data_IF_669720939201
#
_entry.id   IF_669720939201
#
_cell.length_a   1.000
_cell.length_b   1.000
_cell.length_c   1.000
_cell.angle_alpha   90.00
_cell.angle_beta   90.00
_cell.angle_gamma   90.00
#
_symmetry.space_group_name_H-M   'P 1'
#
loop_
_entity.id
_entity.type
_entity.pdbx_description
1 polymer ?
#
# COMPACT_ATOMS: atom_id res chain seq x y z
N UNK A 1 1.14 33.17 -1.74
CA UNK A 1 0.18 32.25 -1.57
C UNK A 1 1.11 31.34 -1.55
N UNK A 2 0.92 29.82 0.24
CA UNK A 2 1.55 29.06 0.21
C UNK A 2 0.36 27.93 -0.16
N UNK A 3 1.01 27.05 -0.89
CA UNK A 3 0.06 25.75 -0.86
C UNK A 3 0.93 24.84 -0.12
N UNK A 4 0.49 23.50 0.09
CA UNK A 4 1.49 22.34 0.82
C UNK A 4 0.56 21.16 -0.07
N UNK A 5 1.00 20.66 -0.89
CA UNK A 5 0.17 19.16 -1.86
C UNK A 5 1.58 18.75 -1.38
N UNK A 6 0.43 16.92 -1.12
CA UNK A 6 1.76 15.32 -1.37
C UNK A 6 2.01 15.83 -2.86
N UNK A 7 3.26 14.83 -2.86
CA UNK A 7 3.77 14.84 -4.50
C UNK A 7 3.31 13.89 -5.40
N UNK A 8 2.24 13.11 -4.16
CA UNK A 8 1.86 11.98 -5.37
C UNK A 8 0.81 12.54 -6.54
N UNK A 9 0.38 14.06 -5.48
CA UNK A 9 -0.90 15.03 -6.64
C UNK A 9 -0.43 15.97 -7.56
N UNK A 10 1.20 15.66 -7.84
CA UNK A 10 1.77 16.55 -9.13
C UNK A 10 1.21 15.73 -9.87
N UNK A 11 1.08 16.57 -11.31
CA UNK A 11 1.21 15.85 -12.41
C UNK A 11 2.56 16.20 -12.61
N UNK A 12 2.60 15.36 -14.42
CA UNK A 12 3.73 15.83 -15.21
C UNK A 12 3.91 17.54 -15.26
N UNK A 13 4.77 18.21 -15.27
CA UNK A 13 4.79 19.64 -15.29
C UNK A 13 3.83 20.28 -14.25
N UNK A 14 3.65 20.25 -12.94
CA UNK A 14 2.88 20.88 -12.82
C UNK A 14 3.31 22.18 -11.86
N UNK A 15 4.46 22.50 -12.55
CA UNK A 15 5.23 24.02 -12.21
C UNK A 15 4.52 25.03 -12.75
N UNK A 16 4.41 24.59 -14.24
CA UNK A 16 4.01 25.97 -15.20
C UNK A 16 1.80 26.08 -14.31
N UNK A 17 1.64 25.38 -13.92
CA UNK A 17 0.59 25.95 -13.25
C UNK A 17 0.41 27.44 -12.19
N UNK A 18 1.74 27.25 -11.54
CA UNK A 18 1.77 28.04 -10.42
C UNK A 18 3.08 29.20 -11.21
N UNK A 19 3.58 29.38 -12.43
CA UNK A 19 4.06 30.22 -12.89
C UNK A 19 3.19 31.43 -13.63
N UNK A 20 2.94 32.96 -13.09
CA UNK A 20 2.82 33.66 -13.94
C UNK A 20 2.75 34.01 -15.25
N UNK A 21 1.41 34.55 -15.44
CA UNK A 21 1.11 34.26 -17.27
C UNK A 21 2.04 35.87 -18.34
N UNK A 22 2.73 36.50 -17.08
CA UNK A 22 2.83 37.69 -17.61
C UNK A 22 4.35 38.10 -17.68
N UNK A 23 5.01 36.52 -17.39
CA UNK A 23 6.36 36.33 -18.27
C UNK A 23 7.52 36.42 -17.02
N UNK A 24 6.88 36.57 -16.08
CA UNK A 24 7.74 37.09 -14.36
C UNK A 24 8.31 35.74 -13.95
N UNK A 25 8.81 35.42 -14.62
CA UNK A 25 10.02 33.85 -14.41
C UNK A 25 10.68 34.52 -12.55
N UNK A 26 10.41 33.25 -12.18
CA UNK A 26 11.19 33.01 -10.87
C UNK A 26 10.75 33.34 -9.59
N UNK A 27 9.14 33.48 -9.52
CA UNK A 27 8.54 33.72 -8.34
C UNK A 27 7.72 32.38 -7.38
N UNK A 28 8.12 31.09 -8.86
CA UNK A 28 7.63 29.77 -7.86
C UNK A 28 9.02 29.51 -6.78
N UNK A 29 8.57 29.20 -5.84
CA UNK A 29 9.70 28.00 -4.66
C UNK A 29 9.10 27.08 -4.22
N UNK A 30 9.79 25.77 -4.28
CA UNK A 30 9.48 24.85 -3.81
C UNK A 30 10.63 24.14 -3.06
N UNK A 31 9.44 23.73 -1.51
CA UNK A 31 10.35 23.25 -0.49
C UNK A 31 9.76 21.60 -0.10
N UNK A 32 10.80 21.00 -0.19
CA UNK A 32 9.72 19.74 0.10
C UNK A 32 9.95 19.47 1.92
N UNK A 33 9.29 18.93 2.41
CA UNK A 33 9.10 18.66 3.95
C UNK A 33 9.94 16.98 4.40
N UNK A 34 11.14 17.24 4.78
CA UNK A 34 12.11 15.75 4.51
C UNK A 34 11.72 15.57 6.11
N UNK A 35 11.49 13.79 6.00
CA UNK A 35 11.67 13.13 7.06
C UNK A 35 12.44 14.16 8.38
N UNK A 36 11.92 13.60 9.48
CA UNK A 36 12.84 13.69 10.70
C UNK A 36 14.17 12.98 10.80
N UNK A 37 15.32 13.80 11.13
CA UNK A 37 16.29 13.02 11.82
C UNK A 37 16.29 12.44 12.89
N UNK A 38 17.35 11.95 13.75
CA UNK A 38 17.56 11.45 14.93
C UNK A 38 17.60 12.65 15.97
N UNK A 39 18.06 13.40 15.58
CA UNK A 39 18.17 14.84 16.62
C UNK A 39 16.12 15.45 16.78
N UNK A 40 16.25 15.05 15.58
CA UNK A 40 14.66 16.16 15.54
C UNK A 40 13.79 15.08 15.99
N UNK A 41 13.67 13.45 15.79
CA UNK A 41 12.92 12.37 16.47
C UNK A 41 13.43 12.69 18.34
N UNK A 42 14.12 13.07 18.67
CA UNK A 42 14.82 13.14 20.30
C UNK A 42 14.09 14.28 20.86
N UNK A 43 14.27 15.53 20.15
CA UNK A 43 13.73 16.73 20.75
C UNK A 43 12.55 16.57 20.55
N UNK A 44 11.54 15.86 19.55
CA UNK A 44 10.04 15.76 19.61
C UNK A 44 9.51 15.06 20.79
N UNK A 45 10.29 13.69 21.30
CA UNK A 45 10.02 12.67 21.93
C UNK A 45 9.77 13.43 23.51
N UNK A 46 10.86 14.27 23.59
CA UNK A 46 11.61 15.26 24.73
C UNK A 46 10.23 16.21 25.17
N UNK A 47 10.03 16.80 23.90
CA UNK A 47 8.87 17.63 24.12
C UNK A 47 7.23 17.00 24.23
N UNK A 48 7.38 15.97 23.80
CA UNK A 48 6.40 15.13 23.91
C UNK A 48 6.13 14.81 25.34
N UNK A 49 6.57 13.82 25.72
CA UNK A 49 6.91 13.74 27.64
C UNK A 49 6.69 14.94 28.30
N UNK A 50 7.71 16.43 28.16
CA UNK A 50 6.81 17.31 28.97
C UNK A 50 5.53 17.87 28.88
N UNK A 51 5.10 18.00 28.00
CA UNK A 51 3.89 18.52 26.96
C UNK A 51 2.32 17.78 27.50
N UNK A 52 2.23 16.60 27.42
CA UNK A 52 1.42 15.30 27.40
C UNK A 52 1.88 14.43 28.87
N UNK A 53 2.89 14.55 29.80
CA UNK A 53 3.23 13.39 30.61
C UNK A 53 2.08 12.07 30.50
N UNK A 54 2.53 10.89 29.42
CA UNK A 54 2.35 9.94 29.27
C UNK A 54 2.92 9.01 30.37
N UNK A 55 2.48 7.68 30.37
CA UNK A 55 3.14 6.92 31.30
C UNK A 55 4.65 6.24 31.05
N UNK A 56 4.90 6.66 29.97
CA UNK A 56 6.97 5.80 29.53
C UNK A 56 7.50 7.67 29.65
N UNK A 57 8.79 7.41 30.03
CA UNK A 57 9.81 8.52 30.35
C UNK A 57 10.31 8.46 28.74
N UNK A 58 11.35 9.67 28.60
CA UNK A 58 11.51 10.06 26.72
C UNK A 58 12.82 9.10 27.08
N UNK A 59 13.72 8.09 27.93
CA UNK A 59 14.14 7.15 27.93
C UNK A 59 13.92 5.59 27.00
N UNK A 60 12.34 5.79 28.25
CA UNK A 60 12.12 4.60 27.27
C UNK A 60 11.23 4.36 25.84
N UNK A 61 11.06 5.64 25.53
CA UNK A 61 10.73 5.78 23.74
C UNK A 61 11.77 5.85 23.18
N UNK A 62 13.19 6.57 23.80
CA UNK A 62 14.25 6.17 22.92
C UNK A 62 14.77 5.11 22.92
N UNK A 63 14.40 4.21 23.82
CA UNK A 63 15.30 2.63 23.78
C UNK A 63 14.10 2.01 23.01
N UNK A 64 13.16 1.79 22.75
CA UNK A 64 12.35 1.37 21.64
C UNK A 64 12.32 1.80 20.54
N UNK A 65 12.50 2.86 20.08
CA UNK A 65 12.69 3.39 18.70
C UNK A 65 14.20 2.92 18.07
N UNK A 66 15.09 3.00 19.06
CA UNK A 66 16.70 2.38 19.14
C UNK A 66 16.55 1.15 18.88
N UNK A 67 15.72 0.26 19.66
CA UNK A 67 16.00 -1.44 19.98
C UNK A 67 14.71 -2.31 18.79
N UNK A 68 13.86 -1.31 17.95
CA UNK A 68 13.09 -2.15 17.35
C UNK A 68 13.12 -1.20 15.50
N UNK A 69 14.22 -2.08 14.55
CA UNK A 69 14.64 -1.52 13.62
C UNK A 69 13.29 -1.17 12.45
N UNK A 70 12.38 -1.55 12.47
CA UNK A 70 10.69 -1.16 11.89
C UNK A 70 10.37 -0.02 12.22
N UNK A 71 10.23 0.05 13.83
CA UNK A 71 9.96 1.08 14.27
C UNK A 71 10.52 3.01 14.06
N UNK A 72 12.26 2.59 13.85
CA UNK A 72 13.05 3.67 13.15
C UNK A 72 12.73 4.01 12.39
N UNK A 73 12.00 3.24 11.27
CA UNK A 73 12.01 3.77 9.79
C UNK A 73 10.49 4.59 9.97
N UNK A 74 9.56 4.25 10.53
CA UNK A 74 7.92 4.58 11.19
C UNK A 74 8.30 6.28 11.22
N UNK A 75 9.13 6.40 12.52
CA UNK A 75 8.91 7.70 13.01
C UNK A 75 9.75 8.61 12.52
N UNK A 76 10.24 8.37 11.27
CA UNK A 76 11.01 9.74 11.00
C UNK A 76 9.90 10.28 9.69
N UNK A 77 9.00 9.53 10.22
CA UNK A 77 7.55 10.37 9.14
C UNK A 77 7.30 11.17 10.67
N UNK A 78 6.86 12.39 11.17
CA UNK A 78 6.35 13.33 11.72
C UNK A 78 4.92 12.69 12.50
N UNK A 79 3.99 12.46 11.42
CA UNK A 79 2.67 12.03 12.02
C UNK A 79 2.62 10.45 12.69
N UNK A 80 3.76 9.67 11.64
CA UNK A 80 3.60 8.39 12.60
C UNK A 80 4.89 8.47 13.80
N UNK A 81 5.21 9.17 14.06
CA UNK A 81 6.00 9.24 15.32
C UNK A 81 4.78 9.61 16.65
N UNK A 82 4.13 11.16 16.00
CA UNK A 82 3.25 11.41 17.06
C UNK A 82 2.23 10.12 17.16
N UNK A 83 2.19 9.38 16.74
CA UNK A 83 1.06 7.99 16.22
C UNK A 83 1.31 7.18 17.28
N UNK A 84 2.64 6.98 16.90
CA UNK A 84 3.60 5.40 18.14
C UNK A 84 4.08 6.68 19.50
N UNK A 85 4.23 7.63 19.49
CA UNK A 85 4.38 7.83 21.37
C UNK A 85 3.26 7.69 21.81
N UNK A 86 1.71 7.78 20.94
CA UNK A 86 0.62 7.40 21.78
C UNK A 86 0.58 6.10 22.23
N UNK A 87 0.85 5.33 21.34
CA UNK A 87 0.21 4.02 21.10
C UNK A 87 1.09 2.80 22.11
N UNK A 88 2.36 3.12 21.95
CA UNK A 88 3.57 2.05 21.80
C UNK A 88 3.60 1.60 23.49
N UNK A 89 3.56 2.77 24.76
CA UNK A 89 3.29 1.96 26.20
C UNK A 89 2.36 0.72 26.44
N UNK A 90 1.13 0.82 25.07
CA UNK A 90 -0.15 -0.24 25.51
C UNK A 90 0.16 -1.25 24.43
N UNK A 91 0.77 -1.22 23.33
CA UNK A 91 1.59 -1.85 22.26
C UNK A 91 2.29 -3.22 23.08
N UNK A 92 3.59 -2.22 23.78
CA UNK A 92 5.04 -3.40 24.31
C UNK A 92 4.74 -3.77 25.83
N UNK A 93 3.72 -2.68 26.26
CA UNK A 93 3.70 -3.28 27.90
C UNK A 93 5.04 -2.28 28.79
N UNK A 94 5.50 -2.73 30.09
CA UNK A 94 6.81 -2.42 31.04
C UNK A 94 7.71 -3.55 30.88
N UNK A 95 7.72 -5.19 30.26
CA UNK A 95 8.76 -5.79 29.86
C UNK A 95 8.62 -6.21 28.32
N UNK A 96 8.64 -5.56 27.47
CA UNK A 96 8.92 -6.24 25.88
C UNK A 96 10.53 -6.35 25.69
N UNK A 97 10.57 -7.78 25.35
CA UNK A 97 12.05 -8.19 24.42
C UNK A 97 11.91 -7.09 23.08
N UNK A 98 12.74 -6.58 23.37
CA UNK A 98 12.71 -5.56 22.14
C UNK A 98 13.06 -6.16 21.09
N UNK A 99 14.33 -7.26 21.49
CA UNK A 99 15.20 -7.59 20.03
C UNK A 99 14.60 -8.37 18.79
N UNK A 100 13.24 -9.02 19.25
CA UNK A 100 12.25 -9.94 18.02
C UNK A 100 11.06 -9.06 18.00
N UNK A 101 10.44 -8.20 18.40
CA UNK A 101 9.71 -7.17 18.25
C UNK A 101 9.26 -6.54 16.84
N UNK A 102 8.68 -6.89 16.13
CA UNK A 102 8.26 -5.81 14.91
C UNK A 102 7.26 -4.80 14.99
N UNK A 103 7.39 -3.67 14.68
CA UNK A 103 6.08 -2.85 14.54
C UNK A 103 6.01 -2.21 13.15
N UNK A 104 4.46 -2.80 12.77
CA UNK A 104 4.02 -2.27 11.24
C UNK A 104 3.43 -1.19 11.12
N UNK A 105 2.83 -0.48 10.63
CA UNK A 105 2.38 1.14 10.68
C UNK A 105 0.91 0.08 10.60
N UNK A 106 0.57 -1.22 10.61
CA UNK A 106 -0.83 -1.35 10.77
C UNK A 106 -1.25 -1.60 12.44
N UNK A 107 -0.15 -1.74 12.56
CA UNK A 107 -0.41 -2.53 14.35
C UNK A 107 -0.37 -0.47 15.16
N UNK A 108 0.71 0.17 14.82
CA UNK A 108 -0.09 1.72 15.12
C UNK A 108 -1.09 2.20 14.92
N UNK A 109 -1.63 1.88 13.92
CA UNK A 109 -3.13 2.22 13.65
C UNK A 109 -4.21 1.88 14.04
N UNK A 110 -3.93 0.22 14.17
CA UNK A 110 -4.79 -0.26 14.55
C UNK A 110 -4.90 0.11 16.20
N UNK A 111 -4.32 -0.26 17.28
CA UNK A 111 -3.89 0.28 18.24
C UNK A 111 -4.66 1.78 18.66
N UNK A 112 -3.95 2.90 17.87
CA UNK A 112 -4.69 3.94 18.11
C UNK A 112 -6.05 4.38 17.61
N UNK A 113 -6.97 3.49 16.65
CA UNK A 113 -7.84 3.99 16.28
C UNK A 113 -8.57 3.42 17.53
N UNK A 114 -8.49 1.94 17.94
CA UNK A 114 -8.65 1.40 19.45
C UNK A 114 -8.41 2.33 20.37
N UNK A 115 -7.79 2.52 20.91
CA UNK A 115 -8.26 3.72 22.06
C UNK A 115 -8.67 5.05 21.79
N UNK A 116 -8.81 5.57 20.22
CA UNK A 116 -9.38 6.60 20.01
C UNK A 116 -11.29 6.35 20.25
N UNK A 117 -11.18 5.54 20.11
CA UNK A 117 -12.84 4.71 20.33
C UNK A 117 -12.95 4.78 21.65
N UNK A 118 -12.14 4.18 22.26
CA UNK A 118 -12.15 4.06 24.05
C UNK A 118 -12.25 5.29 24.57
N UNK A 119 -11.66 6.27 24.45
CA UNK A 119 -11.29 7.58 24.82
C UNK A 119 -13.08 8.15 24.47
N UNK A 120 -13.52 8.30 23.46
CA UNK A 120 -14.58 8.15 22.86
C UNK A 120 -15.76 7.89 23.63
N UNK A 121 -15.79 6.86 23.94
CA UNK A 121 -16.47 5.87 24.12
C UNK A 121 -17.04 6.41 26.18
N UNK A 122 -15.87 6.79 26.90
CA UNK A 122 -15.41 7.13 28.35
C UNK A 122 -16.04 8.58 28.10
N UNK A 123 -15.52 9.53 27.39
CA UNK A 123 -16.57 10.65 27.17
C UNK A 123 -18.01 10.75 26.91
N UNK A 124 -18.47 9.84 26.20
CA UNK A 124 -19.69 9.94 26.09
C UNK A 124 -20.39 9.37 27.19
N UNK A 125 -19.43 8.49 28.52
CA UNK A 125 -20.50 8.47 29.04
C UNK A 125 -20.33 8.99 30.48
N UNK A 126 -19.45 9.97 30.52
CA UNK A 126 -19.49 11.20 31.17
C UNK A 126 -20.45 12.25 30.96
N UNK A 127 -21.23 12.62 29.53
CA UNK A 127 -21.99 13.45 29.08
C UNK A 127 -23.25 13.47 29.80
N UNK A 128 -23.91 14.44 29.20
CA UNK A 128 -25.28 14.88 29.53
C UNK A 128 -25.78 14.21 28.53
N UNK A 129 -26.55 12.62 28.18
CA UNK A 129 -27.08 12.54 26.85
C UNK A 129 -28.52 12.57 27.03
N UNK A 130 -28.82 12.56 26.39
CA UNK A 130 -30.74 12.67 25.98
C UNK A 130 -31.38 11.08 26.53
N UNK A 131 -32.20 11.40 27.29
CA UNK A 131 -33.16 9.71 27.12
C UNK A 131 -32.96 8.37 26.46
N UNK A 132 -33.15 9.21 25.15
CA UNK A 132 -33.24 8.28 23.45
C UNK A 132 -31.44 8.11 23.63
N UNK A 133 -30.85 8.73 23.59
CA UNK A 133 -29.52 8.70 23.43
C UNK A 133 -28.82 7.67 24.44
N UNK A 134 -29.05 7.67 25.73
CA UNK A 134 -28.96 6.83 26.75
C UNK A 134 -29.33 5.78 26.41
N UNK A 135 -30.23 5.02 25.80
CA UNK A 135 -30.91 3.99 25.14
C UNK A 135 -29.63 3.63 24.30
N UNK A 136 -29.61 4.36 23.31
CA UNK A 136 -28.70 3.85 22.52
C UNK A 136 -27.75 3.91 22.77
N UNK A 137 -27.04 4.29 23.50
CA UNK A 137 -25.38 4.47 23.90
C UNK A 137 -25.40 2.93 24.44
N UNK A 138 -26.28 2.61 25.97
CA UNK A 138 -26.38 1.02 26.68
C UNK A 138 -26.50 0.08 25.77
N UNK A 139 -26.84 -0.12 24.54
CA UNK A 139 -27.51 -0.84 23.24
C UNK A 139 -25.79 -1.36 22.69
N UNK A 140 -25.07 -0.29 22.12
CA UNK A 140 -24.24 -0.08 21.34
C UNK A 140 -23.18 -0.17 22.40
N UNK A 141 -23.03 -0.30 23.69
CA UNK A 141 -22.06 -0.76 24.87
C UNK A 141 -22.66 -2.44 24.52
N UNK A 142 -23.61 -3.09 24.84
CA UNK A 142 -23.75 -4.10 25.47
C UNK A 142 -23.76 -5.38 24.23
N UNK A 143 -23.56 -4.68 22.64
CA UNK A 143 -23.14 -5.11 21.50
C UNK A 143 -21.92 -5.08 21.14
N UNK A 144 -21.25 -4.49 22.18
CA UNK A 144 -19.91 -4.42 21.56
C UNK A 144 -18.77 -2.87 21.46
N UNK A 145 -18.79 -1.74 21.83
CA UNK A 145 -19.05 -0.30 21.28
C UNK A 145 -17.84 -0.20 20.39
N UNK A 146 -17.05 -0.94 20.59
CA UNK A 146 -15.53 -0.96 19.64
C UNK A 146 -15.50 -1.13 18.47
N UNK A 147 -16.11 -2.27 18.10
CA UNK A 147 -16.60 -3.45 17.17
C UNK A 147 -17.57 -2.51 16.21
N UNK A 148 -18.33 -1.82 16.82
CA UNK A 148 -19.62 -1.23 16.00
C UNK A 148 -19.32 0.34 15.55
N UNK A 149 -17.86 0.92 16.41
CA UNK A 149 -16.90 1.76 16.17
C UNK A 149 -16.16 1.64 14.90
N UNK A 150 -15.55 0.74 14.56
CA UNK A 150 -14.65 0.21 13.36
C UNK A 150 -15.67 -0.07 12.18
N UNK A 151 -16.77 -0.85 12.97
CA UNK A 151 -17.44 -1.42 11.77
C UNK A 151 -18.24 0.60 10.86
N UNK A 152 -18.67 1.15 11.36
CA UNK A 152 -18.98 2.19 11.65
C UNK A 152 -17.94 3.26 10.64
N UNK A 153 -16.84 2.68 11.04
CA UNK A 153 -15.71 3.77 10.44
C UNK A 153 -15.53 2.85 8.72
N UNK A 154 -15.82 1.56 8.97
CA UNK A 154 -15.32 0.97 7.53
C UNK A 154 -16.31 1.11 6.35
N UNK A 155 -17.51 1.32 6.97
CA UNK A 155 -18.94 1.73 5.99
C UNK A 155 -18.97 3.50 5.45
N UNK A 156 -18.83 3.77 6.42
CA UNK A 156 -18.18 5.48 6.11
C UNK A 156 -17.37 5.63 5.22
N UNK A 157 -15.92 5.01 5.42
CA UNK A 157 -15.00 5.00 4.41
C UNK A 157 -15.15 4.55 3.01
N UNK A 158 -15.91 3.02 2.55
CA UNK A 158 -16.45 2.60 1.85
C UNK A 158 -17.27 4.09 1.18
N UNK A 159 -17.95 4.27 1.88
CA UNK A 159 -19.40 5.25 1.29
C UNK A 159 -18.79 6.48 0.33
N UNK A 160 -17.70 6.74 1.28
CA UNK A 160 -16.54 7.93 0.90
C UNK A 160 -15.87 7.86 -0.67
N UNK A 161 -15.39 6.83 -0.82
CA UNK A 161 -14.62 6.05 -1.76
C UNK A 161 -16.07 5.37 -3.05
N UNK A 162 -16.99 5.55 -2.88
CA UNK A 162 -18.15 4.77 -4.04
C UNK A 162 -18.80 6.32 -4.65
N UNK A 163 -18.75 7.22 -3.33
CA UNK A 163 -19.37 8.46 -3.83
C UNK A 163 -18.78 9.93 -4.32
N UNK A 164 -17.67 9.87 -3.60
CA UNK A 164 -16.86 10.79 -3.73
C UNK A 164 -15.59 10.70 -4.14
N UNK A 165 -15.07 9.36 -4.66
CA UNK A 165 -13.49 9.10 -5.76
C UNK A 165 -12.64 8.89 -4.19
N UNK A 166 -13.16 8.63 -3.05
CA UNK A 166 -11.81 9.01 -1.92
C UNK A 166 -11.51 10.14 -1.46
N UNK A 167 -12.32 11.68 -2.03
CA UNK A 167 -12.34 12.81 -1.42
C UNK A 167 -12.42 13.12 -0.02
N UNK A 168 -10.97 13.44 0.96
CA UNK A 168 -11.17 13.46 2.21
C UNK A 168 -12.39 14.33 2.91
N UNK A 169 -12.73 15.19 2.34
CA UNK A 169 -13.83 16.08 2.70
C UNK A 169 -15.34 15.79 2.52
N UNK A 170 -15.99 15.95 3.20
CA UNK A 170 -17.66 15.47 2.81
C UNK A 170 -18.38 16.70 3.60
N UNK A 171 -18.39 17.73 3.08
CA UNK A 171 -19.86 18.15 2.69
C UNK A 171 -20.84 17.97 3.26
N UNK A 172 -21.73 18.31 4.76
CA UNK A 172 -23.37 17.54 4.97
C UNK A 172 -23.56 19.17 5.44
N UNK A 173 -24.68 19.70 5.13
CA UNK A 173 -25.14 21.26 5.63
C UNK A 173 -26.41 21.04 6.88
N UNK A 174 -26.51 19.80 7.02
CA UNK A 174 -27.85 19.36 7.91
C UNK A 174 -29.51 19.80 7.10
N UNK A 175 -29.69 20.26 6.14
CA UNK A 175 -31.03 20.65 5.45
C UNK A 175 -30.57 20.27 3.67
N UNK A 176 -31.01 19.27 3.58
CA UNK A 176 -31.86 18.79 2.19
C UNK A 176 -32.60 17.57 1.78
N UNK A 177 -33.88 17.78 1.55
CA UNK A 177 -34.23 16.55 1.04
C UNK A 177 -33.79 15.37 0.23
N UNK A 178 -34.25 14.62 -0.27
CA UNK A 178 -33.91 13.38 -0.97
C UNK A 178 -32.71 12.45 0.08
N UNK A 179 -32.89 11.39 0.23
CA UNK A 179 -32.17 9.95 0.67
C UNK A 179 -30.72 10.21 0.14
N UNK A 180 -29.66 11.27 0.40
CA UNK A 180 -28.30 11.16 0.58
C UNK A 180 -27.29 10.43 1.45
N UNK A 181 -26.64 9.60 0.62
CA UNK A 181 -26.01 8.65 1.51
C UNK A 181 -25.37 9.22 2.57
N UNK A 182 -24.99 10.37 2.99
CA UNK A 182 -24.35 11.30 4.01
C UNK A 182 -25.40 11.30 5.04
N UNK A 183 -26.69 11.44 4.93
CA UNK A 183 -28.03 11.47 5.64
C UNK A 183 -27.45 10.19 6.75
N UNK A 184 -27.14 9.03 6.51
CA UNK A 184 -26.86 7.56 7.34
C UNK A 184 -25.51 7.98 8.41
N UNK A 185 -24.46 8.66 7.95
CA UNK A 185 -23.51 8.64 8.68
C UNK A 185 -23.48 10.05 9.40
N UNK A 186 -24.16 10.96 9.03
CA UNK A 186 -24.19 12.44 9.33
C UNK A 186 -25.11 13.26 9.98
N UNK A 187 -26.32 12.05 10.04
CA UNK A 187 -27.59 12.62 10.65
C UNK A 187 -27.45 12.38 12.06
N UNK A 188 -28.84 12.91 12.61
CA UNK A 188 -29.13 12.05 13.96
C UNK A 188 -29.73 10.95 14.01
N UNK A 189 -29.33 10.29 13.25
CA UNK A 189 -30.86 8.86 13.29
C UNK A 189 -29.97 7.71 14.09
N UNK A 190 -30.47 6.81 14.07
CA UNK A 190 -30.11 5.54 14.75
C UNK A 190 -28.55 5.23 15.06
N UNK A 191 -28.61 6.34 16.31
CA UNK A 191 -27.08 6.02 16.78
C UNK A 191 -25.73 6.35 15.94
N UNK A 192 -25.82 7.19 14.73
CA UNK A 192 -24.98 7.32 13.87
C UNK A 192 -24.14 8.37 14.85
N UNK A 193 -24.70 9.02 14.86
CA UNK A 193 -24.07 10.60 16.11
C UNK A 193 -23.28 10.00 16.73
N UNK A 194 -23.90 9.32 17.88
CA UNK A 194 -22.78 8.69 18.75
C UNK A 194 -21.75 7.98 18.25
N UNK A 195 -21.63 7.11 17.55
CA UNK A 195 -20.48 6.30 16.46
C UNK A 195 -19.69 7.29 15.69
N UNK A 196 -20.49 8.30 15.27
CA UNK A 196 -19.46 9.53 14.62
C UNK A 196 -18.51 10.37 15.60
N UNK A 197 -18.88 10.74 16.72
CA UNK A 197 -18.14 11.27 18.04
C UNK A 197 -17.14 10.27 18.58
N UNK A 198 -16.92 8.74 18.30
CA UNK A 198 -15.85 8.07 18.78
C UNK A 198 -14.85 7.80 17.51
N UNK A 199 -15.19 7.87 16.38
CA UNK A 199 -14.06 8.07 15.18
C UNK A 199 -13.34 8.80 14.86
N UNK A 200 -11.68 8.90 14.77
CA UNK A 200 -10.93 9.90 14.40
C UNK A 200 -11.44 10.87 12.99
N UNK A 201 -12.36 11.49 13.26
CA UNK A 201 -13.50 12.40 12.58
C UNK A 201 -13.32 13.86 13.17
N UNK A 202 -13.34 14.82 12.40
CA UNK A 202 -13.33 15.95 12.99
C UNK A 202 -14.43 17.21 12.01
N UNK A 203 -14.97 18.26 12.63
CA UNK A 203 -16.34 18.34 12.01
C UNK A 203 -15.74 20.31 12.32
N UNK A 204 -15.82 20.92 10.93
CA UNK A 204 -15.61 22.45 11.20
C UNK A 204 -17.03 23.02 10.15
N UNK A 205 -18.06 23.54 10.71
CA UNK A 205 -19.14 24.41 10.12
C UNK A 205 -19.98 23.08 9.73
N UNK A 206 -20.09 23.06 8.30
CA UNK A 206 -20.72 21.66 7.44
C UNK A 206 -19.71 20.82 6.92
N UNK A 207 -18.52 20.97 7.21
CA UNK A 207 -17.24 20.11 6.56
C UNK A 207 -17.03 18.83 7.93
N UNK A 208 -16.98 17.07 7.20
CA UNK A 208 -16.56 16.55 8.23
C UNK A 208 -14.99 15.91 7.27
N UNK A 209 -14.20 15.84 7.83
CA UNK A 209 -12.60 15.29 7.69
C UNK A 209 -11.84 14.39 9.00
N UNK A 210 -11.36 13.17 8.66
CA UNK A 210 -10.33 12.87 8.85
C UNK A 210 -9.32 13.52 9.62
N UNK A 211 -8.78 13.66 11.03
CA UNK A 211 -8.27 14.25 11.66
C UNK A 211 -6.73 14.02 10.92
N UNK A 212 -6.28 12.78 10.58
CA UNK A 212 -5.30 13.13 9.10
C UNK A 212 -5.61 11.56 8.02
N UNK A 213 -5.43 12.50 6.42
CA UNK A 213 -6.16 11.79 5.49
C UNK A 213 -5.62 10.06 5.14
N UNK A 214 -4.08 9.76 6.07
CA UNK A 214 -3.98 8.54 6.25
C UNK A 214 -4.83 7.38 7.10
N UNK A 215 -6.11 7.90 7.81
CA UNK A 215 -6.79 7.54 8.65
C UNK A 215 -7.95 7.12 7.65
N UNK A 216 -8.25 8.03 6.23
CA UNK A 216 -9.48 7.31 5.47
C UNK A 216 -8.76 5.95 4.64
N UNK A 217 -7.50 5.91 4.32
CA UNK A 217 -6.39 4.96 3.49
C UNK A 217 -6.53 3.55 4.71
N UNK A 218 -6.55 4.18 6.02
CA UNK A 218 -6.30 2.96 6.78
C UNK A 218 -7.49 1.94 7.21
N UNK A 219 -8.91 3.20 6.97
CA UNK A 219 -10.00 2.50 7.33
C UNK A 219 -10.45 1.69 5.74
N UNK A 220 -9.93 1.90 4.52
CA UNK A 220 -10.53 1.67 3.67
C UNK A 220 -9.80 0.16 3.43
N UNK A 221 -8.59 0.12 4.19
CA UNK A 221 -7.58 -1.55 3.97
C UNK A 221 -8.46 -1.71 5.52
N UNK A 222 -9.44 -1.64 6.07
CA UNK A 222 -10.44 -2.80 7.20
C UNK A 222 -11.66 -3.07 6.31
N UNK A 223 -11.78 -2.32 5.40
CA UNK A 223 -13.38 -2.02 4.70
C UNK A 223 -13.20 -3.33 3.72
N UNK A 224 -12.07 -3.44 2.98
CA UNK A 224 -11.11 -4.57 2.14
C UNK A 224 -10.88 -6.00 2.57
N UNK A 225 -11.08 -5.85 3.86
CA UNK A 225 -10.70 -7.14 4.41
C UNK A 225 -11.79 -7.38 5.14
N UNK A 226 -13.01 -7.04 5.58
CA UNK A 226 -14.46 -7.57 6.76
C UNK A 226 -14.34 -8.90 6.56
N UNK A 227 -13.97 -9.96 7.27
CA UNK A 227 -14.64 -10.97 7.48
C UNK A 227 -15.77 -11.49 7.12
N UNK A 228 -15.65 -12.09 6.23
CA UNK A 228 -16.59 -13.31 5.95
C UNK A 228 -16.23 -14.37 7.00
N UNK A 229 -16.99 -14.58 8.07
CA UNK A 229 -16.88 -14.94 8.85
C UNK A 229 -18.14 -16.08 8.38
N UNK A 230 -18.06 -17.14 7.88
CA UNK A 230 -18.15 -18.89 7.79
C UNK A 230 -18.57 -19.16 9.76
N UNK A 231 -19.80 -19.34 9.65
CA UNK A 231 -20.64 -20.64 9.95
C UNK A 231 -19.52 -20.63 11.65
N UNK A 232 -20.32 -20.11 12.47
CA UNK A 232 -20.42 -20.73 14.04
C UNK A 232 -21.96 -21.12 14.06
N UNK A 233 -22.57 -22.01 13.28
CA UNK A 233 -23.93 -22.77 13.28
C UNK A 233 -23.11 -23.90 15.00
N UNK A 234 -23.78 -23.12 16.11
CA UNK A 234 -23.99 -23.43 17.04
C UNK A 234 -25.34 -24.07 17.67
N UNK A 235 -25.67 -25.47 17.54
CA UNK A 235 -26.86 -25.97 18.09
C UNK A 235 -26.97 -25.72 19.11
N UNK A 236 -28.55 -24.84 19.22
CA UNK A 236 -29.39 -25.36 20.48
C UNK A 236 -30.82 -25.00 20.04
N UNK A 237 -31.45 -25.78 20.35
CA UNK A 237 -32.89 -26.37 20.60
C UNK A 237 -34.07 -25.04 20.83
N UNK A 238 -34.89 -25.03 20.57
CA UNK A 238 -35.93 -24.39 20.69
C UNK A 238 -36.76 -24.30 21.73
N UNK A 239 -37.51 -22.86 22.53
CA UNK A 239 -38.76 -23.30 23.03
C UNK A 239 -39.40 -22.01 22.64
N UNK A 240 -40.41 -22.05 22.33
CA UNK A 240 -41.87 -21.27 22.84
C UNK A 240 -42.02 -19.88 22.26
N UNK A 241 -42.89 -19.54 21.44
CA UNK A 241 -43.88 -18.50 21.03
C UNK A 241 -43.91 -17.82 22.67
N UNK A 242 -43.60 -16.37 22.66
CA UNK A 242 -44.59 -15.24 23.38
C UNK A 242 -44.09 -14.15 23.15
N UNK A 243 -45.30 -13.29 22.39
CA UNK A 243 -45.62 -11.81 22.05
C UNK A 243 -44.89 -11.31 22.71
N UNK A 244 -44.45 -10.12 22.04
CA UNK A 244 -44.85 -8.67 22.30
C UNK A 244 -42.98 -8.42 23.72
N UNK A 245 -42.36 -7.65 22.64
CA UNK A 245 -41.36 -6.69 22.58
C UNK A 245 -40.73 -5.60 21.62
N UNK A 246 -40.83 -4.48 21.39
CA UNK A 246 -40.28 -4.02 20.05
C UNK A 246 -38.50 -3.72 20.45
N UNK A 247 -38.09 -4.84 20.13
CA UNK A 247 -36.60 -4.38 19.89
C UNK A 247 -36.25 -4.01 18.49
N UNK A 248 -35.92 -2.43 18.86
CA UNK A 248 -35.12 -1.15 17.17
C UNK A 248 -33.73 -2.21 17.09
N UNK A 249 -34.14 -2.96 16.22
CA UNK A 249 -32.88 -3.81 15.30
C UNK A 249 -32.39 -2.37 14.77
N UNK A 250 -30.66 -2.42 15.35
CA UNK A 250 -30.05 -1.21 14.51
C UNK A 250 -29.69 -1.25 12.75
N UNK A 251 -30.37 -0.51 12.40
CA UNK A 251 -30.70 -0.19 10.85
C UNK A 251 -29.52 -0.53 9.79
N UNK A 252 -28.18 -1.20 10.55
CA UNK A 252 -26.95 -1.21 9.89
C UNK A 252 -26.93 -2.88 9.74
N UNK A 253 -28.22 -3.79 10.10
CA UNK A 253 -28.00 -5.16 10.36
C UNK A 253 -29.28 -5.84 9.43
N UNK A 254 -30.05 -4.69 9.52
CA UNK A 254 -31.40 -4.86 8.42
C UNK A 254 -31.23 -4.90 7.00
N UNK A 255 -30.00 -4.87 6.81
CA UNK A 255 -30.30 -5.22 5.19
C UNK A 255 -28.68 -6.21 5.16
N UNK A 256 -29.60 -7.44 5.58
CA UNK A 256 -29.00 -8.39 5.61
C UNK A 256 -29.75 -9.38 4.24
N UNK A 257 -29.11 -8.65 3.05
CA UNK A 257 -29.31 -9.18 1.80
C UNK A 257 -28.02 -9.14 1.31
N UNK A 258 -26.67 -8.89 2.01
CA UNK A 258 -25.55 -7.97 1.89
C UNK A 258 -24.62 -9.40 2.03
N UNK A 259 -25.00 -10.74 1.97
CA UNK A 259 -23.72 -11.59 1.71
C UNK A 259 -23.30 -11.87 0.62
N UNK A 260 -23.96 -11.15 -0.76
CA UNK A 260 -23.64 -11.33 -2.11
C UNK A 260 -23.31 -10.36 -2.30
N UNK A 261 -23.41 -8.51 -1.66
CA UNK A 261 -22.67 -7.37 -1.79
C UNK A 261 -21.47 -7.58 -0.83
N UNK A 262 -21.03 -7.79 0.04
CA UNK A 262 -19.59 -7.74 0.67
C UNK A 262 -18.74 -8.32 -0.71
N UNK A 263 -18.62 -9.60 -1.45
CA UNK A 263 -17.69 -9.80 -1.71
C UNK A 263 -17.76 -8.58 -3.23
N UNK A 264 -18.99 -8.38 -4.04
CA UNK A 264 -19.09 -7.39 -4.55
C UNK A 264 -18.24 -6.27 -4.51
N UNK A 265 -18.39 -5.60 -2.74
CA UNK A 265 -17.87 -4.12 -2.82
C UNK A 265 -16.66 -3.89 -2.01
N UNK A 266 -15.75 -5.14 -1.97
CA UNK A 266 -14.22 -5.03 -1.95
C UNK A 266 -14.07 -5.06 -3.48
N UNK A 267 -14.46 -5.52 -4.02
CA UNK A 267 -13.95 -5.73 -5.68
C UNK A 267 -14.22 -4.44 -6.25
N UNK A 268 -15.12 -3.54 -6.22
CA UNK A 268 -15.11 -2.35 -6.62
C UNK A 268 -14.00 -1.54 -6.05
N UNK A 269 -13.44 -1.84 -4.54
CA UNK A 269 -12.42 -0.94 -4.06
C UNK A 269 -11.25 -1.65 -5.00
N UNK A 270 -10.81 -2.66 -5.17
CA UNK A 270 -9.91 -2.87 -6.19
C UNK A 270 -9.68 -2.21 -7.18
N UNK A 271 -10.95 -1.43 -7.89
CA UNK A 271 -11.28 -1.88 -9.29
C UNK A 271 -10.40 0.02 -9.62
N UNK A 272 -10.07 0.66 -8.36
CA UNK A 272 -9.92 2.13 -8.36
C UNK A 272 -8.34 2.58 -8.13
N UNK A 273 -7.18 3.25 -9.12
CA UNK A 273 -6.25 3.39 -8.81
C UNK A 273 -5.27 3.53 -7.39
N UNK A 274 -4.61 2.76 -7.03
CA UNK A 274 -3.85 2.14 -5.28
C UNK A 274 -3.38 3.52 -4.57
N UNK A 275 -3.16 4.50 -5.55
CA UNK A 275 -1.90 5.39 -4.61
C UNK A 275 -1.16 5.08 -3.33
N UNK A 276 -1.38 5.91 -2.05
CA UNK A 276 -0.82 5.45 -1.09
C UNK A 276 -1.74 3.88 -0.31
N UNK A 277 -3.15 3.54 -1.01
CA UNK A 277 -3.33 2.70 -0.35
C UNK A 277 -2.88 1.54 0.02
N UNK A 278 -2.15 1.03 -1.32
CA UNK A 278 -0.96 -0.31 -1.42
C UNK A 278 -0.43 -0.98 -0.07
N UNK A 279 0.11 0.39 0.72
CA UNK A 279 0.85 0.77 1.77
C UNK A 279 -0.10 -0.45 3.17
N UNK A 280 -1.12 0.30 3.16
CA UNK A 280 -1.81 -0.50 4.35
C UNK A 280 -2.17 -1.88 3.50
N UNK A 281 -2.65 -2.22 2.11
CA UNK A 281 -2.85 -3.15 1.81
C UNK A 281 -1.79 -4.27 1.88
N UNK A 282 -0.51 -3.62 1.63
CA UNK A 282 0.36 -4.68 1.48
C UNK A 282 0.60 -5.31 2.93
N UNK A 283 1.02 -4.21 4.14
CA UNK A 283 1.33 -4.66 4.85
C UNK A 283 -0.20 -6.02 5.98
N UNK A 284 -0.82 -5.35 5.47
CA UNK A 284 -2.30 -6.64 6.30
C UNK A 284 -1.86 -8.29 5.57
N UNK A 285 -1.21 -8.05 4.31
CA UNK A 285 -1.32 -9.20 3.69
C UNK A 285 -0.51 -10.18 4.44
N UNK A 286 0.63 -9.56 5.17
CA UNK A 286 1.57 -10.58 6.48
C UNK A 286 0.82 -10.80 7.26
N UNK A 287 -0.09 -10.20 8.14
CA UNK A 287 -1.14 -10.35 9.09
C UNK A 287 -2.34 -11.57 8.49
N UNK A 288 -2.90 -11.42 7.55
CA UNK A 288 -4.16 -12.28 7.03
C UNK A 288 -4.01 -13.12 6.47
N UNK A 289 -3.42 -14.09 6.00
CA UNK A 289 -3.65 -15.40 4.92
C UNK A 289 -4.63 -15.71 4.38
N UNK A 290 -5.76 -15.34 4.54
CA UNK A 290 -6.96 -15.44 4.06
C UNK A 290 -6.88 -14.08 2.82
N UNK A 291 -6.60 -13.26 3.07
CA UNK A 291 -6.42 -11.99 1.93
C UNK A 291 -5.63 -12.03 0.76
N UNK A 292 -4.36 -13.14 1.08
CA UNK A 292 -3.66 -13.82 -0.07
C UNK A 292 -4.56 -14.28 -0.71
N UNK A 293 -5.32 -15.37 -0.45
CA UNK A 293 -6.14 -16.49 -1.13
C UNK A 293 -6.94 -15.76 -1.68
N UNK A 294 -7.89 -14.56 -1.37
CA UNK A 294 -8.70 -13.66 -2.31
C UNK A 294 -7.99 -12.59 -3.41
N UNK A 295 -6.68 -12.20 -3.02
CA UNK A 295 -6.11 -11.53 -4.47
C UNK A 295 -5.78 -12.45 -5.35
N UNK A 296 -5.52 -13.98 -4.93
CA UNK A 296 -5.09 -14.81 -6.19
C UNK A 296 -6.09 -15.32 -6.80
N UNK A 297 -7.48 -14.95 -6.36
CA UNK A 297 -8.79 -15.36 -6.99
C UNK A 297 -9.07 -14.22 -8.08
N UNK A 298 -8.97 -12.87 -7.74
CA UNK A 298 -9.29 -12.00 -8.71
C UNK A 298 -8.04 -11.95 -9.61
N UNK A 299 -6.94 -12.25 -9.64
CA UNK A 299 -5.80 -12.37 -10.56
C UNK A 299 -6.26 -13.05 -11.68
N UNK A 300 -6.69 -14.63 -10.69
CA UNK A 300 -7.42 -15.46 -11.73
C UNK A 300 -8.64 -15.75 -12.24
N UNK A 301 -9.74 -14.72 -11.89
CA UNK A 301 -11.01 -14.58 -12.77
C UNK A 301 -10.65 -13.26 -13.66
N UNK A 302 -9.52 -12.63 -13.65
CA UNK A 302 -9.03 -12.00 -15.13
C UNK A 302 -9.15 -12.76 -16.21
N UNK A 303 -8.92 -14.01 -16.19
CA UNK A 303 -8.77 -14.63 -17.41
C UNK A 303 -9.73 -15.00 -18.07
N UNK A 304 -11.08 -14.87 -18.01
CA UNK A 304 -12.35 -15.13 -17.99
C UNK A 304 -12.88 -13.43 -18.42
N UNK A 305 -12.60 -13.32 -16.85
CA UNK A 305 -13.64 -11.72 -16.74
C UNK A 305 -12.37 -10.55 -17.25
N UNK A 306 -13.71 -9.76 -18.40
CA UNK A 306 -12.66 -8.41 -18.84
C UNK A 306 -12.79 -7.64 -17.63
N UNK A 307 -14.14 -7.28 -16.87
CA UNK A 307 -13.92 -6.20 -16.17
C UNK A 307 -13.31 -6.01 -14.66
N UNK A 308 -12.91 -7.62 -14.37
CA UNK A 308 -11.88 -8.10 -13.39
C UNK A 308 -10.09 -7.52 -13.65
N UNK A 309 -10.03 -6.89 -15.16
CA UNK A 309 -8.77 -6.24 -15.02
C UNK A 309 -8.07 -5.45 -14.04
N UNK A 310 -8.80 -4.31 -14.00
CA UNK A 310 -8.34 -2.98 -13.23
C UNK A 310 -8.26 -3.79 -11.89
N UNK A 311 -8.97 -4.61 -11.30
CA UNK A 311 -8.77 -5.09 -9.76
C UNK A 311 -7.76 -6.57 -9.98
N UNK A 312 -7.90 -7.49 -11.00
CA UNK A 312 -6.39 -7.86 -11.32
C UNK A 312 -5.20 -7.17 -11.37
N UNK A 313 -4.70 -6.12 -11.68
CA UNK A 313 -3.68 -5.53 -11.96
C UNK A 313 -3.38 -4.92 -10.51
N UNK A 314 -4.36 -4.44 -9.95
CA UNK A 314 -4.06 -3.79 -8.55
C UNK A 314 -4.01 -4.86 -7.49
N UNK A 315 -4.60 -6.25 -7.24
CA UNK A 315 -4.31 -7.23 -6.46
C UNK A 315 -2.87 -7.86 -6.68
N UNK A 316 -2.73 -8.08 -8.26
CA UNK A 316 -0.91 -8.68 -8.11
C UNK A 316 0.04 -7.20 -8.11
N UNK A 317 -0.35 -6.32 -8.06
CA UNK A 317 0.54 -5.11 -7.58
C UNK A 317 1.02 -5.33 -6.24
N UNK A 318 -0.94 -5.16 -5.12
CA UNK A 318 -0.01 -5.67 -3.66
C UNK A 318 0.41 -6.64 -3.25
N UNK A 319 0.00 -7.94 -4.20
CA UNK A 319 1.01 -9.23 -3.32
C UNK A 319 2.22 -9.21 -3.91
N UNK A 320 2.98 -8.19 -5.14
CA UNK A 320 4.06 -8.20 -5.35
C UNK A 320 5.08 -7.50 -4.80
N UNK A 321 4.53 -5.92 -3.81
CA UNK A 321 5.06 -5.39 -2.91
C UNK A 321 5.18 -5.86 -1.93
N UNK A 322 3.95 -7.07 -1.50
CA UNK A 322 4.17 -7.63 -0.26
C UNK A 322 5.15 -8.46 -0.11
N UNK A 323 5.83 -8.78 -1.37
CA UNK A 323 6.98 -9.47 -0.99
C UNK A 323 6.66 -11.09 -1.49
N UNK A 324 5.34 -11.25 -2.00
CA UNK A 324 4.79 -12.56 -2.80
C UNK A 324 5.39 -12.80 -3.96
N UNK A 325 6.25 -14.29 -3.67
CA UNK A 325 7.18 -14.58 -5.08
C UNK A 325 5.74 -15.52 -5.66
N UNK A 326 5.94 -15.12 -7.10
CA UNK A 326 5.21 -15.99 -8.14
C UNK A 326 6.14 -17.00 -9.50
N UNK A 327 6.95 -17.93 -8.62
CA UNK A 327 7.79 -18.56 -8.85
C UNK A 327 6.79 -19.71 -9.48
N UNK A 328 7.17 -20.47 -10.33
CA UNK A 328 6.35 -21.57 -11.17
C UNK A 328 4.83 -21.31 -11.36
N UNK A 329 4.40 -20.00 -11.02
CA UNK A 329 3.25 -19.61 -11.06
C UNK A 329 2.30 -19.94 -12.28
N UNK A 330 1.32 -20.34 -12.93
CA UNK A 330 0.41 -20.47 -13.96
C UNK A 330 -0.59 -19.00 -13.95
N UNK A 331 0.27 -18.01 -14.75
CA UNK A 331 -0.49 -17.06 -15.22
C UNK A 331 -0.78 -16.84 -16.44
N UNK A 332 -1.13 -17.74 -17.21
CA UNK A 332 -1.41 -17.79 -18.96
C UNK A 332 -2.42 -17.34 -18.78
N UNK A 333 -2.74 -16.51 -19.66
CA UNK A 333 -4.30 -15.87 -20.06
C UNK A 333 -4.48 -14.75 -18.90
N UNK A 334 -3.73 -14.25 -18.24
CA UNK A 334 -3.99 -13.33 -17.12
C UNK A 334 -4.12 -12.10 -17.72
N UNK A 335 -5.30 -10.98 -17.03
CA UNK A 335 -5.08 -9.69 -17.85
C UNK A 335 -4.83 -8.28 -17.19
N UNK A 336 -3.51 -7.90 -16.52
CA UNK A 336 -3.20 -6.94 -15.53
C UNK A 336 -2.59 -6.02 -16.00
N UNK A 337 -2.69 -5.30 -17.17
CA UNK A 337 -2.50 -4.12 -18.36
C UNK A 337 -2.15 -2.52 -16.83
N UNK A 338 -1.42 -2.29 -16.96
CA UNK A 338 -0.50 -1.49 -16.45
C UNK A 338 -0.29 -1.59 -14.70
N UNK A 339 -0.68 -3.10 -14.37
CA UNK A 339 0.14 -3.41 -12.98
C UNK A 339 1.72 -2.86 -12.92
N UNK A 340 1.78 -2.71 -11.95
CA UNK A 340 3.07 -2.30 -11.31
C UNK A 340 3.67 -4.30 -10.70
N UNK A 341 4.98 -4.72 -11.28
CA UNK A 341 5.34 -5.44 -10.82
C UNK A 341 6.59 -5.31 -10.65
N UNK A 342 7.21 -3.98 -10.22
CA UNK A 342 8.50 -3.79 -10.00
C UNK A 342 9.26 -4.87 -8.56
N UNK A 343 10.65 -4.57 -9.29
CA UNK A 343 11.04 -6.20 -8.05
C UNK A 343 10.18 -7.22 -7.31
N UNK A 344 9.40 -7.81 -8.12
CA UNK A 344 8.90 -9.12 -8.07
C UNK A 344 9.68 -10.29 -8.51
N UNK A 345 9.61 -11.28 -8.41
CA UNK A 345 9.83 -12.95 -8.68
C UNK A 345 9.06 -13.79 -9.02
N UNK A 346 9.79 -13.61 -10.32
CA UNK A 346 8.67 -14.63 -11.03
C UNK A 346 9.23 -15.87 -12.14
N UNK A 347 10.30 -16.33 -11.03
CA UNK A 347 11.26 -17.86 -11.47
C UNK A 347 9.97 -18.77 -12.31
N UNK A 348 10.41 -19.20 -13.12
CA UNK A 348 9.79 -19.98 -14.25
C UNK A 348 8.30 -19.81 -14.02
N UNK A 349 8.11 -18.84 -14.00
CA UNK A 349 6.62 -17.97 -14.22
C UNK A 349 5.97 -18.03 -15.19
N UNK A 350 4.63 -19.25 -15.84
CA UNK A 350 4.32 -19.41 -17.53
C UNK A 350 3.07 -17.83 -17.20
N UNK A 351 3.14 -17.42 -18.34
CA UNK A 351 2.79 -15.82 -18.28
C UNK A 351 2.39 -16.09 -19.90
N UNK A 352 2.04 -17.12 -20.48
CA UNK A 352 1.73 -17.31 -22.07
C UNK A 352 0.29 -16.60 -22.50
N UNK A 353 0.09 -15.64 -23.19
CA UNK A 353 -1.30 -15.24 -23.62
C UNK A 353 -1.56 -13.87 -22.88
N UNK A 354 -0.80 -13.64 -21.60
CA UNK A 354 -1.17 -12.53 -20.73
C UNK A 354 -1.14 -11.13 -21.52
N UNK A 355 -2.05 -10.38 -20.50
CA UNK A 355 -2.26 -8.95 -21.20
C UNK A 355 -1.32 -8.74 -20.17
N UNK A 356 -0.33 -7.98 -20.21
CA UNK A 356 0.62 -7.01 -19.54
C UNK A 356 1.18 -5.62 -20.03
N UNK A 357 -0.23 -5.09 -20.74
CA UNK A 357 0.55 -3.76 -21.89
C UNK A 357 0.59 -2.59 -20.38
N UNK A 358 1.46 -1.72 -20.49
CA UNK A 358 1.87 -0.90 -19.75
C UNK A 358 2.25 -1.41 -18.45
N UNK A 359 2.49 -2.49 -17.93
CA UNK A 359 3.30 -3.31 -17.23
C UNK A 359 4.55 -2.32 -16.89
N UNK A 360 4.59 -2.25 -15.46
CA UNK A 360 6.22 -2.06 -15.29
C UNK A 360 6.95 -3.17 -14.35
N UNK A 361 7.74 -3.65 -15.18
CA UNK A 361 8.41 -4.52 -15.06
C UNK A 361 10.14 -4.47 -14.53
N UNK A 362 10.38 -2.90 -13.82
CA UNK A 362 11.59 -2.58 -13.67
C UNK A 362 12.12 -3.44 -12.55
N UNK A 363 13.11 -3.91 -12.51
CA UNK A 363 14.20 -5.16 -11.84
C UNK A 363 13.14 -6.58 -11.52
N UNK A 364 12.31 -7.00 -12.31
CA UNK A 364 11.67 -8.18 -12.25
C UNK A 364 12.88 -9.29 -12.20
N UNK A 365 12.49 -9.92 -11.37
CA UNK A 365 13.19 -11.45 -11.76
C UNK A 365 12.50 -12.68 -11.82
N UNK A 366 12.78 -12.72 -13.69
CA UNK A 366 12.03 -13.76 -14.54
C UNK A 366 12.48 -14.41 -15.03
N UNK A 367 14.01 -15.37 -14.65
CA UNK A 367 14.39 -16.39 -14.80
C UNK A 367 13.12 -17.98 -15.97
N UNK A 368 13.79 -18.10 -16.64
CA UNK A 368 13.08 -19.20 -16.83
C UNK A 368 11.37 -19.04 -17.05
N UNK A 369 10.90 -17.67 -17.16
CA UNK A 369 9.55 -17.07 -17.43
C UNK A 369 8.98 -17.38 -18.93
N UNK A 370 7.61 -17.90 -19.11
CA UNK A 370 7.48 -18.15 -20.60
C UNK A 370 6.64 -17.15 -20.69
N UNK A 371 6.58 -15.85 -21.88
CA UNK A 371 6.32 -14.76 -22.29
C UNK A 371 5.53 -14.89 -23.63
N UNK A 372 5.40 -16.13 -23.53
CA UNK A 372 4.80 -16.80 -25.47
C UNK A 372 3.63 -16.05 -25.52
N UNK A 373 2.94 -15.16 -26.62
CA UNK A 373 2.20 -14.79 -26.86
C UNK A 373 1.48 -13.62 -26.23
N UNK A 374 2.48 -13.02 -24.96
CA UNK A 374 1.88 -12.32 -23.87
C UNK A 374 1.65 -10.95 -24.60
N UNK A 375 0.53 -9.42 -24.52
CA UNK A 375 0.44 -8.47 -25.25
C UNK A 375 1.50 -7.58 -24.25
N UNK A 376 2.95 -7.20 -24.92
CA UNK A 376 4.09 -6.48 -24.32
C UNK A 376 3.87 -4.83 -24.31
N UNK A 377 2.34 -4.29 -25.03
CA UNK A 377 2.95 -3.09 -25.64
C UNK A 377 3.27 -2.34 -24.97
N UNK A 378 4.08 -1.13 -24.51
CA UNK A 378 4.02 -0.38 -23.86
C UNK A 378 4.81 -0.98 -21.78
N UNK A 379 4.89 -1.78 -21.87
CA UNK A 379 5.79 -2.11 -21.09
C UNK A 379 6.79 -1.76 -20.24
N UNK A 380 6.69 -1.45 -18.99
CA UNK A 380 8.34 -0.37 -18.62
C UNK A 380 9.42 -1.64 -18.05
N UNK A 381 10.05 -1.63 -18.32
CA UNK A 381 11.69 -2.30 -18.18
C UNK A 381 12.21 -1.30 -17.32
N UNK A 382 12.33 -0.23 -16.70
CA UNK A 382 12.73 1.10 -15.73
C UNK A 382 13.67 1.23 -16.87
N UNK A 383 14.76 2.21 -15.93
CA UNK A 383 16.01 2.42 -16.68
C UNK A 383 16.89 1.61 -16.93
N UNK A 384 17.02 0.78 -18.26
CA UNK A 384 18.11 -0.01 -18.42
C UNK A 384 19.47 0.23 -17.96
N UNK A 385 20.26 -0.80 -17.11
CA UNK A 385 21.37 -0.13 -16.89
C UNK A 385 22.72 -0.11 -18.17
N UNK A 386 22.86 1.50 -18.13
CA UNK A 386 24.10 1.83 -19.65
C UNK A 386 25.16 1.67 -19.06
N UNK A 387 26.28 0.92 -19.77
CA UNK A 387 27.20 0.48 -19.97
C UNK A 387 28.38 1.68 -20.41
N UNK A 388 28.57 2.09 -20.06
CA UNK A 388 29.76 3.54 -21.12
C UNK A 388 31.02 2.82 -21.12
N UNK A 389 31.51 3.07 -22.70
CA UNK A 389 32.78 2.27 -23.27
C UNK A 389 33.35 3.32 -23.76
N UNK A 390 34.65 3.59 -23.73
CA UNK A 390 35.56 4.34 -24.32
C UNK A 390 35.64 4.67 -25.86
N UNK A 391 34.80 4.04 -26.90
CA UNK A 391 35.06 3.47 -27.76
C UNK A 391 33.53 2.99 -28.72
N UNK A 392 33.28 2.47 -29.84
CA UNK A 392 32.19 1.84 -30.53
C UNK A 392 32.11 1.02 -29.94
N UNK A 393 30.71 -0.23 -29.67
CA UNK A 393 30.62 -0.95 -28.72
C UNK A 393 29.89 -1.68 -30.25
N UNK A 394 30.94 -3.05 -30.93
CA UNK A 394 30.79 -3.55 -32.70
C UNK A 394 29.94 -4.83 -32.65
N UNK A 395 30.51 -5.42 -30.83
CA UNK A 395 29.41 -6.92 -30.83
C UNK A 395 29.04 -7.30 -28.75
N UNK A 396 28.28 -7.56 -28.63
CA UNK A 396 28.41 -8.13 -27.38
C UNK A 396 28.12 -9.63 -27.15
N UNK A 397 28.27 -10.40 -26.03
CA UNK A 397 27.71 -11.77 -25.63
C UNK A 397 27.50 -11.95 -24.28
N UNK A 398 26.75 -12.85 -23.62
CA UNK A 398 26.57 -12.99 -22.41
C UNK A 398 26.99 -14.88 -21.67
N UNK A 399 27.73 -14.68 -21.19
CA UNK A 399 28.00 -16.12 -20.40
C UNK A 399 27.15 -17.07 -20.63
N UNK A 400 26.84 -18.33 -20.82
CA UNK A 400 25.94 -19.25 -20.77
C UNK A 400 25.07 -19.00 -19.39
N UNK A 401 25.89 -19.10 -17.96
CA UNK A 401 25.24 -18.87 -16.70
C UNK A 401 24.62 -17.49 -16.22
N UNK A 402 25.00 -16.36 -17.15
CA UNK A 402 24.39 -15.05 -17.12
C UNK A 402 25.05 -14.20 -15.89
N UNK A 403 26.23 -14.41 -15.46
CA UNK A 403 26.97 -13.92 -14.67
C UNK A 403 27.72 -12.97 -15.04
N UNK A 404 28.00 -13.10 -16.52
CA UNK A 404 29.20 -11.98 -17.10
C UNK A 404 28.88 -11.82 -18.44
N UNK A 405 28.97 -10.38 -18.35
CA UNK A 405 28.90 -9.84 -20.01
C UNK A 405 30.08 -9.09 -20.72
N UNK A 406 30.18 -9.67 -22.03
CA UNK A 406 31.15 -9.21 -22.47
C UNK A 406 30.98 -8.30 -23.84
N UNK A 407 31.61 -7.26 -23.97
CA UNK A 407 31.40 -6.15 -25.13
C UNK A 407 32.74 -5.94 -26.01
N UNK A 408 32.45 -6.27 -26.77
CA UNK A 408 33.87 -6.28 -27.98
C UNK A 408 33.70 -4.79 -28.57
N UNK A 409 34.52 -3.97 -28.91
CA UNK A 409 34.92 -2.79 -28.89
C UNK A 409 35.88 -2.23 -30.46
N UNK A 410 35.71 -0.95 -30.77
CA UNK A 410 36.22 -0.52 -32.21
C UNK A 410 37.34 -0.49 -31.65
N UNK A 411 38.34 -0.35 -30.77
CA UNK A 411 39.98 -0.46 -30.38
C UNK A 411 40.48 -1.59 -30.31
N UNK A 412 39.37 -2.91 -30.65
CA UNK A 412 39.79 -4.04 -30.62
C UNK A 412 40.40 -4.43 -29.08
N UNK A 413 39.59 -3.88 -28.08
CA UNK A 413 39.89 -4.30 -26.71
C UNK A 413 37.97 -4.73 -26.42
N UNK A 414 38.09 -5.68 -25.02
CA UNK A 414 36.73 -6.66 -25.00
C UNK A 414 37.01 -6.06 -23.42
N UNK A 415 35.75 -5.63 -23.17
CA UNK A 415 35.24 -5.04 -21.51
C UNK A 415 34.60 -6.58 -21.24
N UNK A 416 34.81 -7.20 -19.97
CA UNK A 416 33.75 -7.92 -19.11
C UNK A 416 33.02 -7.16 -17.62
N UNK A 417 31.82 -7.45 -17.91
CA UNK A 417 31.08 -7.03 -16.65
C UNK A 417 30.38 -7.98 -15.60
N UNK A 418 30.31 -7.93 -15.09
CA UNK A 418 29.58 -8.74 -13.74
C UNK A 418 27.92 -7.79 -13.69
N UNK A 419 27.19 -9.48 -13.81
CA UNK A 419 25.61 -8.71 -14.20
C UNK A 419 25.00 -8.71 -12.73
N UNK A 420 25.66 -8.80 -12.13
CA UNK A 420 25.00 -8.71 -10.72
C UNK A 420 25.12 -7.17 -10.35
N UNK A 421 26.13 -6.35 -10.42
CA UNK A 421 25.73 -5.00 -10.14
C UNK A 421 26.53 -4.00 -11.51
N UNK A 422 26.82 -4.57 -12.59
CA UNK A 422 27.37 -3.91 -13.65
C UNK A 422 28.64 -3.31 -13.90
N UNK A 423 29.41 -3.58 -12.40
CA UNK A 423 30.86 -3.22 -12.47
C UNK A 423 31.97 -3.77 -13.66
N UNK A 424 32.93 -3.31 -14.04
CA UNK A 424 33.83 -3.86 -15.18
C UNK A 424 34.44 -4.59 -14.48
N UNK A 425 34.80 -6.19 -14.95
CA UNK A 425 35.72 -7.08 -13.65
C UNK A 425 36.78 -6.74 -14.46
N UNK A 426 37.26 -6.49 -16.29
CA UNK A 426 38.70 -7.10 -16.75
C UNK A 426 38.14 -6.04 -17.95
N UNK A 427 39.07 -5.40 -18.52
CA UNK A 427 39.41 -5.22 -19.79
C UNK A 427 40.70 -5.92 -20.25
N UNK A 428 39.82 -6.44 -21.54
CA UNK A 428 41.25 -7.83 -22.40
C UNK A 428 41.76 -6.76 -23.64
N UNK A 429 43.21 -6.76 -23.86
CA UNK A 429 43.36 -6.38 -25.08
C UNK A 429 44.00 -7.56 -25.57
N UNK A 430 44.53 -6.88 -27.05
CA UNK A 430 45.21 -8.38 -27.85
C UNK A 430 44.46 -8.29 -29.30
N UNK A 431 43.50 -7.69 -30.00
CA UNK A 431 43.25 -7.31 -31.06
C UNK A 431 43.59 -5.83 -31.42
N UNK A 432 44.05 -5.45 -32.91
CA UNK A 432 44.43 -4.26 -33.17
C UNK A 432 43.81 -3.57 -34.07
N UNK A 433 42.63 -4.50 -34.66
CA UNK A 433 41.41 -3.97 -35.09
C UNK A 433 39.97 -4.21 -34.54
N UNK A 434 39.01 -3.88 -34.62
CA UNK A 434 37.60 -3.76 -34.27
C UNK A 434 37.47 -5.19 -34.22
N UNK A 435 36.87 -5.21 -32.63
CA UNK A 435 36.34 -6.66 -32.20
C UNK A 435 35.15 -6.73 -32.96
N UNK A 436 34.46 -7.80 -34.07
CA UNK A 436 33.21 -7.70 -34.67
C UNK A 436 32.41 -9.24 -34.28
N UNK A 437 33.24 -10.23 -33.37
CA UNK A 437 32.48 -11.22 -32.87
C UNK A 437 33.10 -11.61 -31.91
N UNK A 438 32.13 -12.20 -31.00
CA UNK A 438 32.24 -12.31 -29.01
C UNK A 438 31.55 -13.88 -29.20
N UNK A 439 31.66 -14.86 -28.46
CA UNK A 439 31.27 -16.14 -28.21
C UNK A 439 32.01 -16.76 -26.79
N UNK A 440 31.11 -17.04 -26.03
CA UNK A 440 31.58 -17.40 -24.47
C UNK A 440 31.28 -19.31 -24.99
N UNK A 441 32.31 -19.93 -24.10
CA UNK A 441 32.52 -21.61 -24.69
C UNK A 441 30.89 -21.57 -23.54
N UNK A 442 30.14 -22.96 -23.90
CA UNK A 442 29.07 -23.50 -23.29
C UNK A 442 29.31 -23.40 -21.32
N UNK A 443 30.72 -23.49 -20.75
CA UNK A 443 31.10 -23.91 -19.64
C UNK A 443 31.30 -22.60 -18.81
N UNK A 444 31.26 -20.85 -19.93
CA UNK A 444 31.13 -19.71 -19.18
C UNK A 444 32.89 -19.26 -19.26
N UNK A 445 34.03 -20.45 -19.28
CA UNK A 445 35.36 -20.22 -19.01
C UNK A 445 36.32 -19.50 -19.95
N UNK A 446 35.72 -19.29 -21.60
CA UNK A 446 36.34 -19.02 -21.75
C UNK A 446 35.65 -18.05 -23.06
N UNK A 447 36.58 -17.40 -24.00
CA UNK A 447 35.62 -16.30 -24.82
C UNK A 447 36.37 -16.22 -26.50
N UNK A 448 35.79 -17.02 -27.00
CA UNK A 448 36.45 -16.72 -28.52
C UNK A 448 35.91 -15.18 -29.23
N UNK A 449 37.05 -14.61 -29.80
CA UNK A 449 36.80 -13.15 -30.07
C UNK A 449 37.51 -13.23 -31.85
N UNK A 450 36.69 -12.98 -32.47
CA UNK A 450 37.39 -12.42 -33.95
C UNK A 450 37.02 -10.74 -34.35
N UNK A 451 38.53 -10.63 -35.23
CA UNK A 451 38.44 -8.84 -35.52
C UNK A 451 38.95 -8.68 -36.41
N UNK A 452 38.41 -7.41 -36.69
CA UNK A 452 39.37 -7.10 -38.64
C UNK A 452 40.50 -7.03 -38.53
N UNK A 453 41.36 -7.30 -37.75
CA UNK A 453 42.65 -7.88 -37.64
C UNK A 453 43.00 -9.23 -38.71
N UNK A 454 42.05 -9.88 -38.87
CA UNK A 454 42.42 -11.36 -38.92
C UNK A 454 42.37 -12.26 -38.84
N UNK A 455 42.30 -11.88 -37.07
CA UNK A 455 42.72 -13.17 -36.14
C UNK A 455 41.80 -12.97 -35.18
N UNK A 456 41.26 -14.34 -34.79
CA UNK A 456 40.70 -15.09 -33.41
C UNK A 456 41.68 -14.86 -32.50
N UNK A 457 40.83 -14.83 -31.41
CA UNK A 457 41.93 -14.73 -30.10
C UNK A 457 40.87 -15.90 -29.06
N UNK A 458 41.29 -16.49 -28.68
CA UNK A 458 40.76 -17.74 -27.43
C UNK A 458 40.84 -17.28 -26.15
#
# INVERSE_FOLDING_TARGET
MVISCRTEYNGVDYKHCFEPSDGKAGLFQEAIISPFNKDQIQSYVEQYVSLRKPSWSSEDYHEAIKRIPSLHDLVKNPFLLKLALEVLPRLLGNNSNYSTTRITRIELYDEFVAQWIERGKKRLSEMELSSSDKLIFKELSDSGFQQRGITYLKVLVTAIYEHQKGNPVVHYPGHDGQASWKKAFFGNRDGSHLLREVIPLTRNGNQYRFIHKSLLEYGLSLAVFGPSKRDEETEATPPVSRRGSTSSAFSFESHSSTERTATAHGQTLLDSPLGKRDLFLTERIQQEPVFKGQLHSVIERSKSDKAARTAAANAITILVRAGVQFNSADLRNIKIPGADLSFGVFDSAQLEGADLRKVNLRNVWMRQADLGGAQMAGVQFGELPFLQEDDKVACSSYSPDGKTYAAGLGDGSISLYETSNWNRIQRLKGHDLTVNSLSFSATGKQIASGSNDSTVLL
#
